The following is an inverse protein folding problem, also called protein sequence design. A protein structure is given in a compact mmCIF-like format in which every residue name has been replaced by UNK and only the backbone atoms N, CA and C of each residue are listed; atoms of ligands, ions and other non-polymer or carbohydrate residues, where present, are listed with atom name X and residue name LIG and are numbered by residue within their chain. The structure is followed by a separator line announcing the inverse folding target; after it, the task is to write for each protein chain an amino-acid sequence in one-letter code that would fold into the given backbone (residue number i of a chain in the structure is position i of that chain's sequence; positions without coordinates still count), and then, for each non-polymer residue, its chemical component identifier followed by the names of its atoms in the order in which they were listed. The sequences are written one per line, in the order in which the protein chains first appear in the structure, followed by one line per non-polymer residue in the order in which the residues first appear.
data_IF_466519909006
#
_entry.id   IF_466519909006
#
_cell.length_a   1.000
_cell.length_b   1.000
_cell.length_c   1.000
_cell.angle_alpha   90.00
_cell.angle_beta   90.00
_cell.angle_gamma   90.00
#
_symmetry.space_group_name_H-M   'P 1'
#
loop_
_entity.id
_entity.type
_entity.pdbx_description
1 polymer ?
#
# COMPACT_ATOMS: atom_id res chain seq x y z
N UNK A 1 54.17 61.44 27.73
CA UNK A 1 53.71 60.20 28.29
C UNK A 1 52.62 59.61 28.74
N UNK A 2 52.18 59.86 26.98
CA UNK A 2 50.18 59.51 26.57
C UNK A 2 50.02 58.14 25.83
N UNK A 3 51.25 57.68 25.06
CA UNK A 3 51.22 56.81 23.56
C UNK A 3 51.27 55.70 24.30
N UNK A 4 51.92 55.00 25.53
CA UNK A 4 51.98 53.84 26.47
C UNK A 4 50.10 53.70 26.57
N UNK A 5 49.19 54.14 26.99
CA UNK A 5 48.26 53.85 27.33
C UNK A 5 47.18 53.32 26.52
N UNK A 6 47.22 54.06 25.37
CA UNK A 6 46.42 53.61 24.10
C UNK A 6 46.29 52.35 23.62
N UNK A 7 47.87 51.69 22.97
CA UNK A 7 48.20 50.68 23.03
C UNK A 7 47.62 49.48 24.28
N UNK A 8 47.62 49.67 24.89
CA UNK A 8 47.11 48.44 26.42
C UNK A 8 45.99 48.33 25.88
N UNK A 9 44.60 49.50 25.79
CA UNK A 9 43.52 49.27 26.25
C UNK A 9 43.14 48.41 24.39
N UNK A 10 43.53 48.75 23.82
CA UNK A 10 43.27 47.87 22.22
C UNK A 10 43.16 47.10 22.38
N UNK A 11 44.59 46.56 23.04
CA UNK A 11 45.02 44.65 23.42
C UNK A 11 43.55 44.60 24.17
N UNK A 12 43.26 44.62 25.28
CA UNK A 12 42.01 44.80 26.20
C UNK A 12 40.67 44.09 25.69
N UNK A 13 40.48 45.17 24.62
CA UNK A 13 38.99 45.28 23.71
C UNK A 13 39.67 43.55 23.17
N UNK A 14 40.58 43.69 22.33
CA UNK A 14 40.59 42.38 21.49
C UNK A 14 40.69 41.36 21.75
N UNK A 15 41.22 40.92 23.02
CA UNK A 15 40.90 39.96 24.47
C UNK A 15 39.58 39.69 25.06
N UNK A 16 39.50 40.94 24.84
CA UNK A 16 37.62 40.14 25.65
C UNK A 16 36.83 39.24 24.70
N UNK A 17 36.96 37.91 25.14
CA UNK A 17 36.00 36.91 24.71
C UNK A 17 34.95 36.42 25.40
N UNK A 18 33.82 37.37 25.76
CA UNK A 18 33.08 37.98 26.25
C UNK A 18 32.12 37.94 24.65
N UNK A 19 32.71 38.83 24.17
CA UNK A 19 32.09 38.50 22.25
C UNK A 19 32.09 37.66 21.43
N UNK A 20 33.26 36.49 22.18
CA UNK A 20 33.18 35.14 21.26
C UNK A 20 32.29 34.21 21.99
N UNK A 21 31.90 34.19 23.07
CA UNK A 21 30.62 33.14 23.62
C UNK A 21 29.70 33.69 23.51
N UNK A 22 29.52 34.83 23.32
CA UNK A 22 28.03 35.40 22.41
C UNK A 22 28.15 34.80 21.39
N UNK A 23 28.50 35.10 20.43
CA UNK A 23 28.67 34.60 18.84
C UNK A 23 28.67 32.95 18.99
N UNK A 24 29.48 32.71 19.59
CA UNK A 24 29.31 31.32 19.62
C UNK A 24 27.71 30.78 19.96
N UNK A 25 27.83 31.02 21.14
CA UNK A 25 26.23 30.71 21.86
C UNK A 25 25.17 30.98 20.42
N UNK A 26 25.31 32.26 19.96
CA UNK A 26 24.38 32.51 18.72
C UNK A 26 24.37 31.76 17.48
N UNK A 27 25.16 31.02 17.29
CA UNK A 27 25.54 29.77 16.24
C UNK A 27 25.10 29.03 16.41
N UNK A 28 25.30 28.39 17.85
CA UNK A 28 24.65 26.87 18.72
C UNK A 28 23.15 27.55 18.08
N UNK A 29 22.73 28.22 19.15
CA UNK A 29 21.18 28.37 18.38
C UNK A 29 20.34 28.12 17.05
N UNK A 30 20.96 29.18 16.21
CA UNK A 30 21.21 28.96 14.55
C UNK A 30 21.25 27.76 14.32
N UNK A 31 21.85 27.00 14.98
CA UNK A 31 22.83 25.40 14.07
C UNK A 31 21.37 24.61 14.65
N UNK A 32 21.11 24.39 15.57
CA UNK A 32 19.62 23.74 16.48
C UNK A 32 18.47 24.21 16.11
N UNK A 33 18.19 25.71 15.58
CA UNK A 33 17.10 26.18 15.33
C UNK A 33 17.21 25.49 13.89
N UNK A 34 17.90 25.74 12.94
CA UNK A 34 17.98 24.93 11.63
C UNK A 34 17.62 23.63 11.72
N UNK A 35 18.66 22.78 12.50
CA UNK A 35 18.44 21.29 12.65
C UNK A 35 16.95 20.90 13.22
N UNK A 36 16.14 21.50 13.82
CA UNK A 36 15.04 21.46 14.26
C UNK A 36 13.99 21.61 13.20
N UNK A 37 14.12 22.58 12.50
CA UNK A 37 13.13 22.61 11.11
C UNK A 37 13.27 21.78 10.27
N UNK A 38 14.69 21.43 9.83
CA UNK A 38 15.25 20.27 8.99
C UNK A 38 14.85 18.99 9.06
N UNK A 39 14.75 18.57 10.59
CA UNK A 39 14.22 17.57 11.27
C UNK A 39 12.49 17.29 11.09
N UNK A 40 11.91 18.58 11.28
CA UNK A 40 10.30 17.91 11.73
C UNK A 40 10.16 17.81 10.28
N UNK A 41 10.45 18.82 9.16
CA UNK A 41 10.39 18.42 7.67
C UNK A 41 10.79 17.62 7.03
N UNK A 42 11.90 16.40 7.47
CA UNK A 42 12.30 15.23 7.13
C UNK A 42 11.36 13.95 7.78
N UNK A 43 10.64 14.27 8.78
CA UNK A 43 10.00 13.51 9.31
C UNK A 43 8.44 13.61 8.78
N UNK A 44 8.06 14.41 8.54
CA UNK A 44 6.50 14.91 7.76
C UNK A 44 6.19 14.43 6.44
N UNK A 45 8.47 14.24 5.38
CA UNK A 45 7.83 13.80 4.09
C UNK A 45 8.03 12.08 4.87
N UNK A 46 8.84 11.37 5.27
CA UNK A 46 9.39 10.70 5.88
C UNK A 46 7.61 9.91 6.47
N UNK A 47 6.88 10.27 7.06
CA UNK A 47 5.57 9.65 7.55
C UNK A 47 4.50 9.62 6.46
N UNK A 48 4.11 10.70 5.54
CA UNK A 48 3.48 10.59 4.43
C UNK A 48 4.04 8.90 3.34
N UNK A 49 5.45 9.14 3.22
CA UNK A 49 5.79 8.00 2.17
C UNK A 49 5.71 6.39 2.99
N UNK A 50 5.71 6.82 4.21
CA UNK A 50 5.44 5.11 5.17
C UNK A 50 4.07 5.30 5.34
N UNK A 51 2.74 5.85 5.01
CA UNK A 51 1.76 5.60 4.84
C UNK A 51 1.30 5.03 3.67
N UNK A 52 1.81 5.78 2.62
CA UNK A 52 2.06 5.06 1.06
C UNK A 52 2.64 3.78 1.17
N UNK A 53 3.43 3.27 1.03
CA UNK A 53 4.05 2.07 1.42
C UNK A 53 3.22 1.25 2.23
N UNK A 54 3.00 1.50 3.33
CA UNK A 54 2.03 0.99 4.31
C UNK A 54 0.74 0.17 3.61
N UNK A 55 0.06 1.12 2.50
CA UNK A 55 -1.57 1.00 2.27
C UNK A 55 -0.99 -0.08 0.98
N UNK A 56 0.12 0.21 0.10
CA UNK A 56 0.77 0.27 -0.79
C UNK A 56 0.54 -1.93 -0.86
N UNK A 57 1.44 -1.83 0.78
CA UNK A 57 1.91 -3.42 0.78
C UNK A 57 0.63 -4.42 1.28
N UNK A 58 0.06 -3.80 1.91
CA UNK A 58 -1.57 -3.70 2.33
C UNK A 58 -2.08 -4.80 1.28
N UNK A 59 -2.20 -3.47 -0.09
CA UNK A 59 -3.53 -4.01 -1.18
C UNK A 59 -2.17 -4.74 -2.10
N UNK A 60 -1.17 -5.05 -2.59
CA UNK A 60 -0.38 -5.98 -3.08
C UNK A 60 -0.65 -7.52 -1.84
N UNK A 61 -0.57 -7.61 -0.79
CA UNK A 61 -1.00 -8.55 0.09
C UNK A 61 -2.44 -9.15 -0.12
N UNK A 62 -3.57 -8.07 -0.01
CA UNK A 62 -4.72 -8.79 -0.40
C UNK A 62 -4.99 -8.89 -1.39
N UNK A 63 -4.32 -8.41 -2.92
CA UNK A 63 -4.52 -8.91 -3.64
C UNK A 63 -3.89 -10.26 -4.29
N UNK A 64 -2.68 -10.73 -3.54
CA UNK A 64 -2.18 -12.00 -3.55
C UNK A 64 -3.27 -13.25 -2.96
N UNK A 65 -4.15 -12.67 -1.91
CA UNK A 65 -4.71 -13.38 -1.56
C UNK A 65 -6.11 -13.94 -2.24
N UNK A 66 -6.46 -12.42 -2.68
CA UNK A 66 -7.69 -12.46 -2.78
C UNK A 66 -7.76 -13.54 -4.32
N UNK A 67 -6.69 -13.69 -5.04
CA UNK A 67 -5.92 -14.16 -6.28
C UNK A 67 -6.17 -15.81 -6.10
N UNK A 68 -5.13 -15.74 -4.70
CA UNK A 68 -4.91 -17.58 -4.41
C UNK A 68 -6.72 -18.50 -4.54
N UNK A 69 -7.24 -17.37 -3.08
CA UNK A 69 -8.58 -18.25 -3.00
C UNK A 69 -9.45 -18.08 -4.09
N UNK A 70 -9.81 -17.16 -5.12
CA UNK A 70 -10.59 -17.29 -6.64
C UNK A 70 -9.37 -18.13 -7.43
N UNK A 71 -8.23 -18.17 -7.43
CA UNK A 71 -7.92 -19.51 -8.37
C UNK A 71 -7.99 -20.39 -8.15
N UNK A 72 -7.82 -21.18 -6.77
CA UNK A 72 -8.35 -22.25 -6.18
C UNK A 72 -9.55 -22.44 -6.40
N UNK A 73 -10.86 -22.32 -6.14
CA UNK A 73 -12.17 -22.29 -6.46
C UNK A 73 -12.36 -22.66 -7.95
N UNK A 74 -11.70 -21.50 -8.99
CA UNK A 74 -11.70 -22.29 -10.63
C UNK A 74 -11.11 -23.22 -11.06
N UNK A 75 -10.16 -23.11 -10.17
CA UNK A 75 -9.13 -24.45 -10.64
C UNK A 75 -9.97 -25.65 -10.27
N UNK A 76 -9.77 -25.95 -9.03
CA UNK A 76 -10.68 -27.48 -8.54
C UNK A 76 -12.25 -27.17 -8.91
N UNK A 77 -12.85 -26.35 -10.00
CA UNK A 77 -14.42 -26.38 -10.35
C UNK A 77 -14.84 -27.95 -10.76
N UNK A 78 -15.85 -28.28 -10.16
CA UNK A 78 -16.15 -29.69 -10.66
C UNK A 78 -16.62 -30.02 -12.66
N UNK A 79 -16.97 -29.06 -12.76
CA UNK A 79 -18.18 -28.93 -14.01
C UNK A 79 -18.12 -27.16 -14.32
N UNK A 80 -18.31 -26.52 -15.44
CA UNK A 80 -18.25 -25.51 -16.13
C UNK A 80 -19.92 -25.89 -16.63
N UNK A 81 -20.68 -24.40 -16.48
CA UNK A 81 -22.39 -24.99 -17.27
C UNK A 81 -21.68 -23.98 -18.13
N UNK A 82 -23.00 -24.17 -19.26
CA UNK A 82 -22.57 -23.48 -20.67
C UNK A 82 -22.76 -22.12 -20.63
N UNK A 83 -23.22 -21.48 -19.69
CA UNK A 83 -22.92 -19.81 -19.61
C UNK A 83 -21.48 -19.09 -19.44
N UNK A 84 -20.41 -20.22 -19.32
CA UNK A 84 -18.74 -19.96 -19.61
C UNK A 84 -18.27 -19.26 -17.91
N UNK A 85 -19.62 -18.78 -16.86
CA UNK A 85 -19.52 -17.94 -15.62
C UNK A 85 -19.78 -18.50 -14.03
N UNK A 86 -20.80 -19.39 -14.94
CA UNK A 86 -20.94 -20.46 -13.68
C UNK A 86 -20.42 -21.63 -13.31
N UNK A 87 -20.35 -22.43 -12.80
CA UNK A 87 -19.47 -23.38 -12.39
C UNK A 87 -19.82 -24.38 -11.36
N UNK A 88 -19.73 -25.33 -10.91
CA UNK A 88 -20.03 -26.35 -9.70
C UNK A 88 -18.86 -26.70 -8.68
N UNK A 89 -18.81 -25.54 -7.63
CA UNK A 89 -18.01 -25.41 -6.81
C UNK A 89 -17.11 -26.89 -6.11
N UNK A 90 -15.85 -26.70 -5.67
CA UNK A 90 -15.31 -28.03 -5.02
C UNK A 90 -16.00 -28.14 -3.90
N UNK A 91 -15.62 -26.90 -2.97
CA UNK A 91 -16.01 -26.64 -1.81
C UNK A 91 -17.26 -26.84 -1.43
N UNK A 92 -18.27 -26.19 -2.49
CA UNK A 92 -20.02 -25.99 -2.01
C UNK A 92 -20.97 -27.43 -2.63
N UNK A 93 -19.55 -28.21 -3.85
CA UNK A 93 -20.70 -29.43 -4.56
C UNK A 93 -21.81 -28.76 -5.24
N UNK A 94 -21.89 -27.19 -5.14
CA UNK A 94 -23.30 -26.94 -5.85
C UNK A 94 -23.11 -25.71 -7.08
N UNK A 95 -23.79 -25.29 -7.92
CA UNK A 95 -23.83 -24.55 -8.85
C UNK A 95 -22.92 -22.71 -8.16
N UNK A 96 -22.50 -22.37 -8.87
CA UNK A 96 -21.98 -20.99 -8.56
C UNK A 96 -21.35 -20.18 -9.01
N UNK A 97 -21.50 -19.02 -8.70
CA UNK A 97 -20.75 -17.74 -10.21
C UNK A 97 -20.15 -16.56 -8.78
N UNK A 98 -19.04 -16.62 -9.43
CA UNK A 98 -18.20 -15.03 -8.94
C UNK A 98 -18.94 -14.03 -9.34
N UNK A 99 -19.32 -13.33 -8.01
CA UNK A 99 -19.62 -11.73 -8.32
C UNK A 99 -18.22 -10.61 -7.31
N UNK A 100 -18.28 -9.41 -7.90
CA UNK A 100 -17.95 -8.44 -6.87
C UNK A 100 -19.08 -7.86 -6.61
N UNK A 101 -18.91 -7.52 -5.28
CA UNK A 101 -19.38 -6.56 -4.49
C UNK A 101 -19.22 -5.33 -3.52
N UNK A 102 -20.37 -4.21 -2.97
CA UNK A 102 -19.37 -3.22 -2.20
C UNK A 102 -18.67 -4.04 -1.22
N UNK A 103 -18.61 -5.03 -0.41
CA UNK A 103 -17.99 -5.90 0.52
C UNK A 103 -17.54 -6.59 0.29
N UNK A 104 -16.49 -6.62 -1.23
CA UNK A 104 -15.52 -7.69 -2.25
C UNK A 104 -16.12 -8.59 -2.17
N UNK A 105 -15.06 -9.51 -3.01
CA UNK A 105 -15.44 -10.73 -3.63
C UNK A 105 -16.36 -11.91 -3.10
N UNK A 106 -17.39 -12.04 -3.95
CA UNK A 106 -18.15 -13.31 -3.41
C UNK A 106 -18.35 -14.59 -4.55
N UNK A 107 -18.48 -15.86 -3.69
CA UNK A 107 -19.18 -16.56 -4.31
C UNK A 107 -20.74 -17.23 -3.80
N UNK A 108 -21.40 -16.90 -4.56
CA UNK A 108 -22.74 -17.47 -4.81
C UNK A 108 -23.02 -18.42 -5.34
N UNK A 109 -24.07 -19.30 -4.53
CA UNK A 109 -23.80 -20.57 -4.64
C UNK A 109 -25.59 -20.83 -4.06
N UNK A 110 -26.18 -21.59 -4.39
CA UNK A 110 -27.51 -21.62 -3.99
C UNK A 110 -28.09 -20.50 -3.49
N UNK A 111 -28.69 -19.46 -4.12
CA UNK A 111 -29.01 -18.45 -2.97
C UNK A 111 -28.41 -17.91 -1.89
N UNK A 112 -27.08 -18.41 -1.63
CA UNK A 112 -26.39 -18.05 -0.36
C UNK A 112 -24.93 -17.50 -1.05
N UNK A 113 -24.85 -16.16 -0.48
CA UNK A 113 -23.18 -15.40 -0.97
C UNK A 113 -22.10 -16.02 0.38
N UNK A 114 -21.10 -16.47 -0.14
CA UNK A 114 -19.84 -16.67 0.53
C UNK A 114 -19.09 -15.37 0.75
N UNK A 115 -18.41 -14.49 0.88
CA UNK A 115 -17.68 -13.41 1.00
C UNK A 115 -16.05 -14.13 0.83
N UNK A 116 -15.43 -14.24 -0.38
CA UNK A 116 -14.11 -15.29 -0.67
C UNK A 116 -13.26 -14.46 -0.44
N UNK A 117 -13.29 -12.55 -0.45
CA UNK A 117 -12.01 -11.78 -0.18
C UNK A 117 -12.93 -10.95 -0.07
N UNK A 118 -12.70 -10.32 1.15
CA UNK A 118 -13.38 -9.38 2.40
C UNK A 118 -12.85 -7.90 1.63
N UNK A 119 -13.82 -6.83 1.59
CA UNK A 119 -13.13 -5.44 2.08
C UNK A 119 -12.59 -5.30 3.08
N UNK A 120 -10.76 -5.01 3.39
CA UNK A 120 -10.18 -4.86 4.79
C UNK A 120 -9.94 -3.23 4.77
N UNK A 121 -9.88 -2.53 5.92
CA UNK A 121 -8.41 -1.61 5.79
C UNK A 121 -8.93 -0.25 4.85
N UNK A 122 -10.15 -0.33 4.50
CA UNK A 122 -10.88 0.70 3.27
C UNK A 122 -10.25 0.17 2.09
N UNK A 123 -9.61 -0.86 1.57
CA UNK A 123 -8.75 -1.83 0.53
C UNK A 123 -10.01 -2.66 -0.42
N UNK A 124 -10.92 -2.62 -0.94
CA UNK A 124 -11.76 -3.15 -2.14
C UNK A 124 -11.45 -4.16 -2.85
N UNK A 125 -11.21 -5.93 -3.20
CA UNK A 125 -11.31 -6.25 -3.83
C UNK A 125 -12.18 -6.53 -4.87
N UNK A 126 -11.44 -6.43 -6.16
CA UNK A 126 -12.94 -6.63 -7.39
C UNK A 126 -12.93 -7.60 -8.43
N UNK A 127 -13.47 -8.71 -8.93
CA UNK A 127 -13.03 -9.65 -9.55
C UNK A 127 -13.87 -9.09 -11.15
N UNK A 128 -12.97 -8.51 -12.23
CA UNK A 128 -13.61 -8.26 -13.95
C UNK A 128 -12.86 -9.60 -14.31
N UNK A 129 -13.89 -9.32 -15.63
CA UNK A 129 -13.43 -10.20 -17.36
C UNK A 129 -12.92 -11.73 -16.87
N UNK A 130 -14.07 -12.21 -15.98
CA UNK A 130 -13.90 -14.07 -15.85
C UNK A 130 -14.78 -14.51 -16.86
N UNK A 131 -13.85 -15.27 -17.44
CA UNK A 131 -14.45 -16.45 -18.85
C UNK A 131 -13.78 -17.34 -18.38
N UNK A 132 -14.44 -18.37 -19.55
CA UNK A 132 -13.89 -20.10 -19.22
C UNK A 132 -13.27 -20.10 -21.25
N UNK A 133 -12.30 -20.66 -21.27
CA UNK A 133 -12.50 -21.01 -22.37
C UNK A 133 -12.11 -22.73 -22.27
N UNK A 134 -13.56 -23.23 -22.94
CA UNK A 134 -13.45 -24.81 -22.74
C UNK A 134 -13.01 -25.61 -24.00
N UNK A 135 -11.99 -25.23 -25.24
CA UNK A 135 -10.83 -25.50 -26.33
C UNK A 135 -9.99 -25.87 -24.83
N UNK A 136 -9.51 -24.46 -24.40
CA UNK A 136 -8.10 -25.24 -23.43
C UNK A 136 -8.08 -25.26 -22.38
N UNK A 137 -9.72 -25.45 -21.72
CA UNK A 137 -9.94 -25.39 -20.60
C UNK A 137 -9.20 -24.56 -19.52
N UNK A 138 -9.18 -23.73 -19.78
CA UNK A 138 -8.84 -22.33 -18.57
C UNK A 138 -9.52 -21.25 -18.27
N UNK A 139 -9.32 -21.14 -16.60
CA UNK A 139 -10.42 -19.79 -16.67
C UNK A 139 -9.26 -18.82 -16.65
N UNK A 140 -10.11 -17.30 -17.28
CA UNK A 140 -8.87 -15.92 -16.93
C UNK A 140 -10.30 -15.18 -16.72
N UNK A 141 -9.24 -14.09 -16.06
CA UNK A 141 -9.86 -12.98 -14.74
C UNK A 141 -8.95 -12.13 -14.56
N UNK A 142 -9.29 -11.19 -13.55
CA UNK A 142 -8.55 -10.08 -13.50
C UNK A 142 -8.87 -9.59 -12.23
N UNK A 143 -8.69 -9.55 -11.15
CA UNK A 143 -8.36 -8.68 -9.97
C UNK A 143 -7.53 -7.26 -9.72
N UNK A 144 -8.95 -6.75 -8.99
CA UNK A 144 -7.99 -4.89 -8.60
C UNK A 144 -8.55 -4.69 -7.59
N UNK A 145 -7.36 -4.32 -6.69
CA UNK A 145 -7.57 -3.62 -5.44
C UNK A 145 -8.08 -2.14 -5.38
N UNK A 146 -8.55 -1.50 -4.73
CA UNK A 146 -9.22 -0.36 -4.75
C UNK A 146 -9.10 0.22 -3.47
N UNK A 147 -9.12 1.58 -3.50
CA UNK A 147 -8.94 2.68 -2.32
C UNK A 147 -9.54 3.81 -2.44
N UNK A 148 -10.67 4.17 -2.34
CA UNK A 148 -11.22 5.36 -2.38
C UNK A 148 -11.52 5.87 -4.00
N UNK A 149 -11.72 5.03 -4.79
CA UNK A 149 -11.83 5.12 -5.98
C UNK A 149 -11.04 5.28 -7.18
N UNK A 150 -9.61 4.50 -6.74
CA UNK A 150 -8.32 4.59 -7.35
C UNK A 150 -7.59 3.17 -6.81
N UNK A 151 -7.26 2.21 -8.46
CA UNK A 151 -6.87 1.18 -8.21
C UNK A 151 -5.07 1.22 -7.79
N UNK A 152 -4.99 0.40 -6.52
CA UNK A 152 -3.83 0.44 -6.01
C UNK A 152 -3.16 -0.68 -6.60
N UNK A 153 -3.32 -1.77 -6.73
CA UNK A 153 -3.06 -3.56 -6.95
C UNK A 153 -3.86 -4.15 -8.04
N UNK A 154 -3.48 -4.10 -9.51
CA UNK A 154 -4.21 -5.31 -10.56
C UNK A 154 -3.25 -6.09 -10.40
N UNK A 155 -3.99 -6.99 -11.34
CA UNK A 155 -3.19 -8.42 -11.97
C UNK A 155 -4.34 -8.86 -12.68
N UNK A 156 -4.09 -9.68 -13.73
CA UNK A 156 -5.05 -10.51 -14.78
C UNK A 156 -3.97 -12.07 -14.78
N UNK A 157 -5.04 -13.18 -14.33
CA UNK A 157 -4.55 -14.50 -14.27
C UNK A 157 -5.19 -15.42 -15.27
N UNK A 158 -4.52 -16.43 -15.81
CA UNK A 158 -4.70 -17.40 -16.29
C UNK A 158 -4.48 -18.93 -15.77
N UNK A 159 -5.80 -19.68 -15.29
CA UNK A 159 -5.73 -20.78 -14.58
C UNK A 159 -6.43 -21.84 -15.28
N UNK A 160 -5.34 -23.25 -15.38
CA UNK A 160 -5.83 -24.35 -15.85
C UNK A 160 -7.28 -25.27 -14.85
N UNK A 161 -8.23 -25.44 -15.64
CA UNK A 161 -9.15 -26.02 -14.22
C UNK A 161 -8.34 -27.77 -14.21
N UNK A 162 -8.49 -28.22 -13.30
CA UNK A 162 -7.82 -29.99 -13.09
C UNK A 162 -9.62 -30.92 -13.40
N UNK A 163 -8.79 -31.25 -14.39
CA UNK A 163 -9.41 -32.26 -14.93
C UNK A 163 -10.37 -32.08 -16.17
N UNK A 164 -9.89 -30.89 -16.80
CA UNK A 164 -10.64 -30.34 -18.65
C UNK A 164 -9.17 -31.30 -19.43
#
# INVERSE_FOLDING_TARGET
MIFHFHKTSLLARLRDTRGFMIAEQLISIIFIGLLCIAVTAGLQVAMNSYGRITTQTQADSMLSQAVEVVSDELVYALSVEADNVTFVSATRHESATLRSGEQGIWLEADGTQYNLAPTENGLSPTLSDLSYDAYAGTWSFRITIQSGGSTLADTTMTVKRIGS
#
